data_IF_580343642361
#
_entry.id   IF_580343642361
#
_cell.length_a   1.000
_cell.length_b   1.000
_cell.length_c   1.000
_cell.angle_alpha   90.00
_cell.angle_beta   90.00
_cell.angle_gamma   90.00
#
_symmetry.space_group_name_H-M   'P 1'
#
loop_
_entity.id
_entity.type
_entity.pdbx_description
1 polymer ?
#
# COMPACT_ATOMS: atom_id res chain seq x y z
N UNK A 1 -11.84 30.87 -51.76
CA UNK A 1 -11.47 32.10 -50.32
C UNK A 1 -10.44 30.95 -49.65
N UNK A 2 -9.14 30.91 -49.31
CA UNK A 2 -8.50 30.26 -48.62
C UNK A 2 -7.94 30.33 -46.91
N UNK A 3 -7.87 30.12 -46.46
CA UNK A 3 -6.98 30.12 -44.81
C UNK A 3 -7.08 31.38 -44.16
N UNK A 4 -6.99 31.34 -42.68
CA UNK A 4 -6.48 31.61 -41.42
C UNK A 4 -6.91 31.15 -40.26
N UNK A 5 -7.25 29.96 -39.27
CA UNK A 5 -6.31 29.60 -38.73
C UNK A 5 -6.52 30.72 -37.27
N UNK A 6 -6.50 30.47 -36.16
CA UNK A 6 -6.11 30.47 -35.02
C UNK A 6 -5.81 29.41 -33.80
N UNK A 7 -4.67 29.42 -32.89
CA UNK A 7 -3.55 28.87 -32.59
C UNK A 7 -4.45 28.49 -31.21
N UNK A 8 -3.85 27.10 -30.46
CA UNK A 8 -4.47 26.79 -29.12
C UNK A 8 -3.79 27.14 -27.93
N UNK A 9 -3.51 28.97 -27.94
CA UNK A 9 -2.58 28.81 -27.27
C UNK A 9 -3.36 30.74 -26.11
N UNK A 10 -4.42 30.47 -25.71
CA UNK A 10 -4.88 31.42 -25.14
C UNK A 10 -4.99 31.24 -23.38
N UNK A 11 -4.43 31.81 -22.43
CA UNK A 11 -4.78 31.29 -20.94
C UNK A 11 -5.92 32.59 -20.42
N UNK A 12 -6.49 32.60 -20.99
CA UNK A 12 -7.97 33.80 -20.83
C UNK A 12 -9.62 32.78 -20.40
N UNK A 13 -9.59 32.12 -19.99
CA UNK A 13 -11.11 31.49 -19.38
C UNK A 13 -11.03 31.26 -17.79
N UNK A 14 -10.51 32.17 -16.93
CA UNK A 14 -11.25 31.77 -15.65
C UNK A 14 -11.78 33.52 -14.91
N UNK A 15 -12.79 33.44 -14.27
CA UNK A 15 -13.12 34.77 -13.93
C UNK A 15 -13.21 34.51 -12.33
N UNK A 16 -12.53 35.00 -11.70
CA UNK A 16 -12.72 35.81 -9.70
C UNK A 16 -14.03 36.27 -9.49
N UNK A 17 -14.59 35.99 -8.46
CA UNK A 17 -15.54 36.56 -7.85
C UNK A 17 -14.94 37.16 -6.44
N UNK A 18 -15.40 39.04 -6.39
CA UNK A 18 -15.22 40.02 -5.74
C UNK A 18 -16.33 39.65 -4.19
N UNK A 19 -15.39 40.17 -2.91
CA UNK A 19 -16.18 40.97 -2.06
C UNK A 19 -15.66 42.18 -1.52
N UNK A 20 -15.62 43.03 -1.72
CA UNK A 20 -15.14 44.09 -0.92
C UNK A 20 -14.29 44.54 0.35
N UNK A 21 -13.92 45.36 0.27
CA UNK A 21 -11.78 45.80 1.09
C UNK A 21 -12.34 46.55 2.13
N UNK A 22 -11.91 46.02 3.64
CA UNK A 22 -11.45 46.86 4.10
C UNK A 22 -10.12 46.66 5.23
N UNK A 23 -9.37 47.99 4.80
CA UNK A 23 -7.69 48.50 5.41
C UNK A 23 -7.43 48.43 6.78
N UNK A 24 -6.92 48.09 7.47
CA UNK A 24 -5.02 47.90 6.98
C UNK A 24 -4.39 47.46 8.97
N UNK A 25 -2.89 47.38 8.71
CA UNK A 25 -1.58 47.72 9.61
C UNK A 25 -0.27 46.87 9.15
N UNK A 26 1.01 47.81 9.23
CA UNK A 26 2.30 47.34 9.71
C UNK A 26 2.90 46.46 8.14
N UNK A 27 4.53 47.30 8.39
CA UNK A 27 4.98 46.48 7.09
C UNK A 27 5.88 45.34 8.03
N UNK A 28 5.49 44.02 7.46
CA UNK A 28 6.51 42.84 7.89
C UNK A 28 6.93 42.37 6.71
N UNK A 29 8.26 42.69 6.83
CA UNK A 29 8.99 42.78 5.50
C UNK A 29 9.36 40.77 5.27
N UNK A 30 7.89 40.18 5.10
CA UNK A 30 7.37 38.92 4.71
C UNK A 30 8.26 39.08 2.91
N UNK A 31 8.79 38.36 2.56
CA UNK A 31 9.40 37.88 1.54
C UNK A 31 7.97 37.26 0.48
N UNK A 32 6.91 38.54 0.18
CA UNK A 32 5.63 37.56 -0.53
C UNK A 32 6.02 36.61 -1.92
N UNK A 33 6.17 35.86 -1.48
CA UNK A 33 6.39 34.36 -2.33
C UNK A 33 4.90 34.37 -3.43
N UNK A 34 5.71 34.94 -4.53
CA UNK A 34 3.77 34.79 -5.72
C UNK A 34 3.11 33.79 -5.37
N UNK A 35 2.16 34.59 -5.44
CA UNK A 35 0.78 32.97 -5.40
C UNK A 35 1.32 31.77 -6.72
N UNK A 36 1.00 30.50 -6.58
CA UNK A 36 1.67 29.25 -7.73
C UNK A 36 0.84 29.68 -8.76
N UNK A 37 1.60 30.11 -9.65
CA UNK A 37 0.79 30.57 -11.44
C UNK A 37 -0.10 29.02 -11.59
N UNK A 38 -0.25 28.29 -11.18
CA UNK A 38 -1.10 27.05 -11.07
C UNK A 38 -2.77 26.92 -10.48
N UNK A 39 -2.07 27.31 -9.30
CA UNK A 39 -3.72 27.09 -8.17
C UNK A 39 -3.60 29.10 -7.40
N UNK A 40 -3.28 29.88 -8.09
CA UNK A 40 -3.32 31.31 -7.28
C UNK A 40 -3.24 30.70 -5.30
N UNK A 41 -2.51 30.18 -4.94
CA UNK A 41 -2.33 29.68 -3.71
C UNK A 41 -3.81 29.50 -3.16
N UNK A 42 -4.66 28.46 -4.05
CA UNK A 42 -5.61 28.02 -3.66
C UNK A 42 -5.39 26.27 -3.26
N UNK A 43 -3.93 25.77 -3.76
CA UNK A 43 -3.56 24.73 -3.33
C UNK A 43 -4.09 23.57 -4.18
N UNK A 44 -5.26 23.70 -5.15
CA UNK A 44 -5.80 22.72 -5.41
C UNK A 44 -6.27 23.88 -7.04
N UNK A 45 -6.51 22.79 -7.74
CA UNK A 45 -6.66 23.11 -9.13
C UNK A 45 -8.40 22.09 -9.51
N UNK A 46 -9.28 23.14 -10.44
CA UNK A 46 -10.28 21.89 -11.07
C UNK A 46 -10.03 21.63 -12.91
N UNK A 47 -9.82 20.31 -13.04
CA UNK A 47 -9.21 20.40 -14.65
C UNK A 47 -10.35 20.52 -15.14
N UNK A 48 -10.40 21.40 -16.47
CA UNK A 48 -11.61 21.52 -17.04
C UNK A 48 -11.73 20.06 -17.63
N UNK A 49 -12.35 19.31 -18.07
CA UNK A 49 -12.75 18.12 -18.29
C UNK A 49 -14.35 18.14 -19.36
N UNK A 50 -14.82 17.40 -20.09
CA UNK A 50 -15.91 17.35 -20.71
C UNK A 50 -16.88 16.40 -19.59
N UNK A 51 -18.34 16.80 -19.64
CA UNK A 51 -19.10 16.48 -18.72
C UNK A 51 -19.17 14.70 -19.43
N UNK A 52 -18.79 14.01 -18.23
CA UNK A 52 -19.33 12.76 -18.05
C UNK A 52 -17.73 11.74 -17.80
N UNK A 53 -16.72 12.74 -18.04
CA UNK A 53 -15.41 12.59 -17.55
C UNK A 53 -15.55 11.82 -15.88
N UNK A 54 -15.08 11.00 -15.12
CA UNK A 54 -14.97 10.82 -13.98
C UNK A 54 -14.53 11.70 -12.92
N UNK A 55 -13.64 12.44 -13.53
CA UNK A 55 -13.35 13.68 -12.88
C UNK A 55 -13.53 15.27 -12.82
N UNK A 56 -14.98 15.15 -13.65
CA UNK A 56 -15.40 16.79 -13.82
C UNK A 56 -15.77 17.20 -12.36
N UNK A 57 -14.94 18.48 -12.60
CA UNK A 57 -15.54 19.22 -11.13
C UNK A 57 -14.54 18.68 -9.95
N UNK A 58 -13.93 17.52 -10.21
CA UNK A 58 -13.28 17.61 -8.82
C UNK A 58 -11.85 18.10 -8.65
N UNK A 59 -12.15 18.92 -7.11
CA UNK A 59 -10.89 19.47 -6.64
C UNK A 59 -9.53 18.08 -6.94
N UNK A 60 -9.24 18.78 -7.47
CA UNK A 60 -7.25 17.59 -7.82
C UNK A 60 -6.30 18.81 -7.34
N UNK A 61 -5.29 18.42 -6.24
CA UNK A 61 -4.40 18.44 -5.63
C UNK A 61 -3.43 19.81 -6.41
N UNK A 62 -3.06 21.02 -6.33
CA UNK A 62 -2.08 21.45 -7.56
C UNK A 62 -0.78 20.83 -7.28
N UNK A 63 0.28 20.52 -8.62
CA UNK A 63 1.61 20.31 -8.68
C UNK A 63 2.23 21.04 -7.83
N UNK A 64 2.18 22.11 -6.88
CA UNK A 64 2.91 23.08 -6.73
C UNK A 64 3.16 22.64 -5.16
N UNK A 65 2.47 21.60 -4.90
CA UNK A 65 2.44 20.75 -3.74
C UNK A 65 3.10 19.40 -4.05
N UNK A 66 3.78 19.10 -5.18
CA UNK A 66 4.56 17.86 -5.08
C UNK A 66 5.16 17.63 -4.53
N UNK A 67 6.54 18.53 -4.52
CA UNK A 67 7.45 18.25 -3.85
C UNK A 67 6.97 18.15 -2.14
N UNK A 68 6.50 18.91 -1.30
CA UNK A 68 5.92 18.94 -0.42
C UNK A 68 4.85 17.80 0.22
N UNK A 69 3.78 16.92 -0.80
CA UNK A 69 3.44 15.57 -0.53
C UNK A 69 4.34 14.71 -0.85
N UNK A 70 5.77 14.53 -1.70
CA UNK A 70 6.77 13.66 -1.98
C UNK A 70 7.45 13.64 -0.80
N UNK A 71 7.75 14.90 0.04
CA UNK A 71 8.50 15.58 1.17
C UNK A 71 7.57 14.85 2.44
N UNK A 72 6.19 14.69 2.07
CA UNK A 72 5.18 14.11 3.17
C UNK A 72 5.40 12.35 3.48
N UNK A 73 5.41 12.35 2.28
CA UNK A 73 5.58 10.80 1.64
C UNK A 73 6.88 10.23 2.39
N UNK A 74 7.75 11.01 2.26
CA UNK A 74 9.34 10.22 2.88
C UNK A 74 9.50 10.68 4.05
N UNK A 75 9.14 11.70 4.85
CA UNK A 75 9.02 11.31 6.20
C UNK A 75 8.26 10.68 6.98
N UNK A 76 6.77 10.47 6.59
CA UNK A 76 6.15 9.25 6.95
C UNK A 76 6.84 8.01 6.84
N UNK A 77 7.21 7.42 4.99
CA UNK A 77 7.44 6.20 5.37
C UNK A 77 9.42 6.10 5.60
N UNK A 78 10.50 7.44 5.92
CA UNK A 78 11.69 6.99 6.36
C UNK A 78 11.65 6.79 7.31
N UNK A 79 10.74 7.40 8.58
CA UNK A 79 10.62 7.17 9.83
C UNK A 79 10.89 5.52 10.17
N UNK A 80 10.39 4.72 9.49
CA UNK A 80 10.09 3.11 9.40
C UNK A 80 10.98 2.16 8.54
N UNK A 81 11.60 2.83 7.86
CA UNK A 81 12.38 1.70 7.22
C UNK A 81 11.42 1.14 5.90
N UNK A 82 10.85 1.31 5.71
CA UNK A 82 9.53 1.28 4.86
C UNK A 82 9.86 1.14 3.76
N UNK A 83 10.15 0.38 2.28
CA UNK A 83 10.75 0.69 1.08
C UNK A 83 10.22 1.57 0.04
N UNK A 84 11.17 2.06 -0.73
CA UNK A 84 10.83 2.91 -2.06
C UNK A 84 9.92 1.83 -2.84
N UNK A 85 10.02 1.06 -2.56
CA UNK A 85 9.16 0.41 -3.45
C UNK A 85 7.42 0.08 -3.49
N UNK A 86 7.35 0.32 -2.00
CA UNK A 86 5.59 0.49 -1.77
C UNK A 86 5.36 1.83 -1.79
N UNK A 87 6.00 2.70 -2.76
CA UNK A 87 5.33 4.03 -2.95
C UNK A 87 5.25 3.51 -4.32
N UNK A 88 5.58 2.82 -5.14
CA UNK A 88 4.93 2.76 -6.67
C UNK A 88 3.66 1.47 -6.56
N UNK A 89 3.33 0.74 -5.34
CA UNK A 89 2.39 0.36 -5.14
C UNK A 89 0.97 0.89 -5.41
N UNK A 90 0.47 1.33 -5.91
CA UNK A 90 -0.99 2.65 -5.61
C UNK A 90 -2.29 1.91 -6.76
N UNK A 91 -3.63 2.59 -6.72
CA UNK A 91 -4.75 1.86 -7.11
C UNK A 91 -4.50 2.22 -8.54
N UNK A 92 -3.78 2.80 -8.91
CA UNK A 92 -3.24 3.55 -10.50
C UNK A 92 -3.19 2.28 -11.12
N UNK A 93 -1.72 1.72 -10.56
CA UNK A 93 -1.13 0.31 -10.96
C UNK A 93 -1.22 -0.46 -10.84
N UNK A 94 -2.37 -0.84 -10.11
CA UNK A 94 -3.30 -2.32 -9.59
C UNK A 94 -4.07 -2.79 -11.07
N UNK A 95 -3.67 -3.88 -11.21
CA UNK A 95 -5.08 -4.68 -12.12
C UNK A 95 -6.32 -5.27 -11.90
N UNK A 96 -7.24 -4.43 -12.10
CA UNK A 96 -8.63 -5.22 -11.69
C UNK A 96 -8.93 -5.87 -12.09
N UNK A 97 -9.14 -5.80 -13.61
CA UNK A 97 -9.57 -7.02 -14.09
C UNK A 97 -8.75 -7.93 -15.08
N UNK A 98 -7.77 -8.78 -14.35
CA UNK A 98 -6.91 -9.53 -15.47
C UNK A 98 -7.32 -9.91 -16.35
N UNK A 99 -7.50 -9.40 -17.25
CA UNK A 99 -7.46 -10.72 -19.06
C UNK A 99 -6.93 -12.25 -19.37
N UNK A 100 -6.38 -12.64 -17.94
CA UNK A 100 -5.85 -14.09 -18.46
C UNK A 100 -6.48 -14.41 -17.12
N UNK A 101 -7.50 -14.19 -16.45
CA UNK A 101 -8.20 -15.38 -15.24
C UNK A 101 -9.55 -15.49 -15.86
N UNK A 102 -10.51 -16.44 -15.13
CA UNK A 102 -11.66 -16.80 -15.36
C UNK A 102 -12.29 -15.12 -14.72
N UNK A 103 -13.83 -15.50 -15.62
CA UNK A 103 -14.67 -14.33 -15.41
C UNK A 103 -14.87 -14.51 -13.75
N UNK A 104 -14.90 -15.30 -13.07
CA UNK A 104 -15.08 -15.65 -11.59
C UNK A 104 -13.89 -14.80 -10.48
N UNK A 105 -12.75 -15.33 -10.81
CA UNK A 105 -11.78 -14.89 -10.36
C UNK A 105 -11.46 -13.12 -10.87
N UNK A 106 -11.53 -13.11 -11.91
CA UNK A 106 -11.27 -11.64 -12.59
C UNK A 106 -12.65 -10.55 -11.57
N UNK A 107 -13.86 -11.40 -11.86
CA UNK A 107 -14.63 -10.67 -10.64
C UNK A 107 -14.75 -10.52 -9.23
N UNK A 108 -13.46 -11.51 -8.56
CA UNK A 108 -13.26 -11.61 -7.19
C UNK A 108 -12.01 -10.51 -6.92
N UNK A 109 -10.91 -10.20 -7.78
CA UNK A 109 -9.94 -9.44 -7.94
C UNK A 109 -10.61 -8.11 -8.15
N UNK A 110 -11.67 -7.60 -8.61
CA UNK A 110 -12.26 -6.48 -8.66
C UNK A 110 -12.93 -6.21 -7.53
N UNK A 111 -13.47 -6.77 -7.13
CA UNK A 111 -14.50 -7.02 -5.49
C UNK A 111 -13.18 -6.73 -4.85
N UNK A 112 -12.36 -7.27 -4.56
CA UNK A 112 -11.10 -6.96 -3.53
C UNK A 112 -11.24 -5.27 -3.78
N UNK A 113 -10.34 -5.19 -4.79
CA UNK A 113 -9.98 -3.65 -5.22
C UNK A 113 -11.23 -2.56 -4.87
N UNK A 114 -12.14 -2.64 -5.40
CA UNK A 114 -13.32 -2.07 -4.64
C UNK A 114 -13.80 -1.71 -3.35
N UNK A 115 -13.20 -3.05 -2.98
CA UNK A 115 -13.81 -2.69 -1.03
C UNK A 115 -12.53 -1.66 -0.24
N UNK A 116 -10.71 -2.17 -0.89
CA UNK A 116 -10.12 -1.03 -0.50
C UNK A 116 -10.07 0.05 -1.04
N UNK A 117 -10.59 0.05 -2.06
CA UNK A 117 -10.82 1.55 -2.40
C UNK A 117 -11.75 2.09 -1.77
N UNK A 118 -12.99 1.59 -1.12
CA UNK A 118 -13.63 2.10 0.01
C UNK A 118 -13.22 2.60 1.20
N UNK A 119 -12.74 1.28 1.28
CA UNK A 119 -11.52 1.44 2.89
C UNK A 119 -10.34 2.45 3.03
N UNK A 120 -10.37 3.05 1.95
CA UNK A 120 -8.98 4.17 1.39
C UNK A 120 -9.66 5.37 1.47
N UNK A 121 -11.00 5.56 1.15
CA UNK A 121 -11.78 6.52 1.66
C UNK A 121 -11.95 7.03 2.72
N UNK A 122 -12.53 6.24 3.19
CA UNK A 122 -13.11 6.24 5.34
C UNK A 122 -12.99 4.81 5.74
N UNK A 123 -11.23 5.10 6.25
CA UNK A 123 -10.98 3.60 7.27
C UNK A 123 -11.82 3.81 8.35
N UNK A 124 -12.32 2.98 8.22
CA UNK A 124 -12.82 2.39 9.90
C UNK A 124 -13.00 0.96 10.05
N UNK A 125 -13.21 0.47 11.45
CA UNK A 125 -12.99 -0.78 11.25
C UNK A 125 -11.74 -1.35 10.90
N UNK A 126 -11.64 -3.25 10.96
CA UNK A 126 -10.69 -3.82 10.27
C UNK A 126 -10.68 -4.08 8.82
N UNK A 127 -9.44 -4.05 7.83
CA UNK A 127 -9.68 -4.73 6.49
C UNK A 127 -8.51 -6.06 6.53
N UNK A 128 -9.35 -7.33 6.71
CA UNK A 128 -8.04 -8.85 6.33
C UNK A 128 -8.71 -8.78 5.18
N UNK A 129 -7.14 -8.89 4.81
CA UNK A 129 -6.71 -9.79 3.16
C UNK A 129 -6.21 -10.57 2.89
N UNK A 130 -6.99 -11.46 2.83
CA UNK A 130 -6.67 -13.23 2.42
C UNK A 130 -6.12 -13.75 1.30
N UNK A 131 -5.11 -14.82 1.01
CA UNK A 131 -5.00 -15.85 -0.29
C UNK A 131 -3.84 -16.11 -0.53
N UNK A 132 -3.81 -16.95 -1.65
CA UNK A 132 -1.79 -17.27 -1.61
C UNK A 132 -1.27 -16.26 -2.07
N UNK A 133 0.28 -16.12 -2.13
CA UNK A 133 1.12 -16.09 -2.36
C UNK A 133 0.91 -15.22 -4.05
N UNK A 134 1.30 -14.03 -3.92
CA UNK A 134 1.19 -13.11 -5.43
C UNK A 134 0.19 -12.69 -5.76
N UNK A 135 -0.78 -12.94 -5.29
CA UNK A 135 -2.30 -12.39 -5.72
C UNK A 135 -3.11 -10.62 -5.43
N UNK A 136 -1.74 -10.48 -4.74
CA UNK A 136 -2.06 -8.62 -5.15
C UNK A 136 -2.16 -8.18 -3.59
N UNK A 137 -2.31 -9.30 -2.36
CA UNK A 137 -2.83 -8.62 -0.78
C UNK A 137 -2.08 -7.34 -0.52
N UNK A 138 -0.54 -7.66 -1.01
CA UNK A 138 0.53 -6.46 -0.60
C UNK A 138 0.21 -5.21 -0.98
N UNK A 139 0.20 -5.38 -2.33
CA UNK A 139 -0.05 -4.00 -3.52
C UNK A 139 -0.94 -3.33 -2.64
N UNK A 140 -2.42 -4.32 -2.92
CA UNK A 140 -3.96 -3.23 -2.19
C UNK A 140 -3.86 -2.51 -0.90
N UNK A 141 -3.04 -3.43 -0.01
CA UNK A 141 -2.68 -2.55 1.23
C UNK A 141 -1.62 -1.69 1.33
N UNK A 142 -0.83 -1.24 0.22
CA UNK A 142 0.05 -0.67 -0.18
C UNK A 142 -0.41 0.67 -0.64
N UNK A 143 -1.33 0.61 -1.35
CA UNK A 143 -2.56 1.49 -1.87
C UNK A 143 -3.25 2.04 -1.45
N UNK A 144 -3.88 1.39 -0.04
CA UNK A 144 -5.00 2.04 0.88
C UNK A 144 -3.90 2.93 1.68
N UNK A 145 -2.57 2.52 1.74
CA UNK A 145 -1.35 3.24 2.83
C UNK A 145 -1.23 4.53 2.28
N UNK A 146 -0.82 4.41 0.30
CA UNK A 146 -0.24 5.42 -0.09
C UNK A 146 -1.63 6.65 -0.21
N UNK A 147 -2.92 5.99 -0.65
CA UNK A 147 -3.95 6.90 -0.78
C UNK A 147 -4.02 7.66 0.32
N UNK A 148 -3.90 6.98 1.73
CA UNK A 148 -4.26 8.11 3.08
C UNK A 148 -2.91 8.88 3.47
N UNK A 149 -1.38 8.41 2.96
CA UNK A 149 -0.73 9.47 3.13
C UNK A 149 -0.90 10.59 2.11
N UNK A 150 -1.19 10.62 0.80
CA UNK A 150 -1.70 11.70 -0.17
C UNK A 150 -2.69 12.22 0.09
N UNK A 151 -3.25 11.97 0.95
CA UNK A 151 -4.42 13.05 2.18
C UNK A 151 -3.39 13.94 3.56
N UNK A 152 -2.35 13.03 3.37
CA UNK A 152 -1.46 13.89 4.53
C UNK A 152 -1.74 13.54 6.10
N UNK A 153 -2.30 11.88 5.66
CA UNK A 153 -2.98 11.65 7.02
C UNK A 153 -1.51 10.48 7.68
N UNK A 154 -1.14 10.14 9.09
CA UNK A 154 -0.72 9.44 9.75
C UNK A 154 -0.70 8.12 9.00
N UNK A 155 -0.10 7.34 8.53
CA UNK A 155 -0.63 5.58 8.15
C UNK A 155 1.27 5.00 8.35
N UNK A 156 0.90 4.29 9.06
CA UNK A 156 2.12 3.19 9.50
C UNK A 156 2.21 1.79 8.47
N UNK A 157 2.82 1.54 8.05
CA UNK A 157 2.92 -0.16 7.17
C UNK A 157 4.34 -0.32 7.79
N UNK A 158 3.91 -1.80 8.34
CA UNK A 158 4.94 -2.85 8.83
C UNK A 158 4.80 -4.57 8.13
N UNK A 159 5.47 -4.84 7.58
CA UNK A 159 5.86 -5.95 7.42
C UNK A 159 6.10 -7.08 8.96
N UNK A 160 5.31 -7.85 9.11
CA UNK A 160 5.55 -8.31 10.35
C UNK A 160 6.17 -8.98 10.90
N UNK A 161 7.56 -9.69 10.24
CA UNK A 161 8.44 -10.57 10.71
C UNK A 161 9.39 -9.41 11.15
N UNK A 162 9.53 -8.19 10.01
CA UNK A 162 10.57 -7.02 10.27
C UNK A 162 10.18 -6.16 11.12
N UNK A 163 8.50 -5.88 11.61
CA UNK A 163 8.61 -5.01 12.95
C UNK A 163 9.04 -6.01 14.22
N UNK A 164 8.62 -7.68 14.10
CA UNK A 164 9.30 -8.43 15.21
C UNK A 164 10.67 -8.18 15.41
N UNK A 165 11.54 -8.37 14.13
CA UNK A 165 13.30 -8.22 14.46
C UNK A 165 13.35 -6.80 14.78
N UNK A 166 12.98 -5.91 14.43
CA UNK A 166 12.99 -4.54 15.33
C UNK A 166 12.55 -4.34 16.41
N UNK A 167 11.56 -4.56 17.19
CA UNK A 167 10.86 -4.61 18.57
C UNK A 167 12.06 -5.56 19.02
N UNK A 168 12.37 -6.69 18.82
CA UNK A 168 13.56 -7.57 19.62
C UNK A 168 14.82 -6.74 19.38
N UNK A 169 15.30 -5.58 18.66
CA UNK A 169 16.57 -5.03 18.28
C UNK A 169 16.53 -3.53 19.36
N UNK A 170 15.45 -3.38 19.52
CA UNK A 170 15.01 -2.00 20.07
C UNK A 170 15.38 -2.83 21.75
N UNK A 171 15.25 -3.54 22.15
CA UNK A 171 15.56 -4.21 23.81
C UNK A 171 17.30 -4.05 24.05
N UNK A 172 17.89 -4.06 22.75
CA UNK A 172 19.22 -3.46 22.97
C UNK A 172 19.77 -1.76 23.77
N UNK A 173 20.38 -2.04 24.89
CA UNK A 173 21.06 -0.58 25.60
C UNK A 173 21.09 0.69 24.28
N UNK A 174 21.34 0.31 23.25
CA UNK A 174 22.10 1.42 21.99
C UNK A 174 21.31 2.19 20.96
N UNK A 175 19.48 1.62 21.39
CA UNK A 175 19.03 2.04 20.02
C UNK A 175 18.47 3.54 20.35
N UNK A 176 18.64 4.49 19.19
CA UNK A 176 18.21 5.52 19.14
C UNK A 176 16.79 5.82 19.13
N UNK A 177 15.74 4.85 19.04
CA UNK A 177 14.19 5.06 19.45
C UNK A 177 14.23 4.15 20.68
N UNK A 178 13.39 4.43 21.70
CA UNK A 178 13.07 3.25 22.72
C UNK A 178 12.05 2.53 21.94
N UNK A 179 11.97 1.22 22.58
CA UNK A 179 11.07 -0.05 22.29
C UNK A 179 9.61 1.04 22.30
N UNK A 180 9.36 1.29 23.53
CA UNK A 180 8.73 1.92 23.78
C UNK A 180 7.81 2.90 23.12
N UNK A 181 8.62 3.82 22.58
CA UNK A 181 7.72 4.93 21.24
C UNK A 181 7.32 4.34 20.37
N UNK A 182 7.82 3.55 19.51
CA UNK A 182 7.57 2.34 18.71
C UNK A 182 6.28 1.84 18.75
N UNK A 183 6.21 1.11 19.90
CA UNK A 183 5.12 0.37 19.87
C UNK A 183 4.17 0.86 20.36
N UNK A 184 4.03 2.38 20.71
CA UNK A 184 2.95 3.05 20.74
C UNK A 184 2.33 3.73 19.99
N UNK A 185 3.54 4.02 19.35
CA UNK A 185 2.97 4.66 17.69
C UNK A 185 2.48 3.35 17.24
N UNK A 186 2.61 2.65 17.40
CA UNK A 186 1.69 1.22 16.25
C UNK A 186 0.67 1.25 16.82
N UNK A 187 0.38 1.32 18.40
CA UNK A 187 -1.42 1.75 18.95
C UNK A 187 -1.55 2.28 18.49
N UNK A 188 -0.81 3.42 18.81
CA UNK A 188 -2.44 5.18 18.53
C UNK A 188 -2.42 5.12 16.92
N UNK A 189 -1.31 4.67 16.07
CA UNK A 189 -1.71 5.57 15.19
C UNK A 189 -3.13 5.28 14.08
N UNK A 190 -3.66 6.33 13.47
CA UNK A 190 -4.92 6.52 12.79
C UNK A 190 -4.83 5.30 11.76
N UNK A 191 -3.83 4.99 10.94
CA UNK A 191 -4.19 3.60 10.15
C UNK A 191 -2.69 2.96 10.38
N UNK A 192 -3.12 1.50 10.24
CA UNK A 192 -1.53 0.66 10.71
C UNK A 192 -2.14 -0.65 9.40
N UNK A 193 -0.92 -0.57 8.59
CA UNK A 193 -1.23 -1.55 7.94
C UNK A 193 -0.04 -2.82 8.28
N UNK A 194 -0.60 -4.21 9.05
CA UNK A 194 0.19 -5.37 9.08
C UNK A 194 0.61 -6.50 7.72
N UNK A 195 1.39 -6.38 7.29
CA UNK A 195 1.65 -6.92 5.97
C UNK A 195 2.14 -8.58 6.35
N UNK A 196 2.19 -9.53 5.75
CA UNK A 196 2.05 -10.74 5.67
C UNK A 196 2.17 -11.70 7.47
N UNK A 197 1.12 -11.35 8.05
CA UNK A 197 1.03 -11.75 8.92
C UNK A 197 0.44 -13.50 9.24
N UNK A 198 1.07 -14.01 10.23
CA UNK A 198 2.34 -15.10 9.96
C UNK A 198 2.80 -16.09 9.51
N UNK A 199 3.75 -15.52 8.77
CA UNK A 199 5.18 -15.35 8.17
C UNK A 199 6.27 -15.50 9.06
N UNK A 200 5.85 -15.43 10.20
CA UNK A 200 7.02 -14.74 11.03
C UNK A 200 7.40 -16.19 11.71
N UNK A 201 8.35 -16.49 13.05
CA UNK A 201 8.50 -17.62 13.24
C UNK A 201 7.75 -17.51 14.91
N UNK A 202 6.79 -18.85 14.97
CA UNK A 202 5.65 -18.73 16.03
C UNK A 202 6.56 -18.93 17.58
N UNK A 203 7.44 -17.61 17.74
CA UNK A 203 7.79 -17.73 19.16
C UNK A 203 6.68 -17.22 20.61
N UNK A 204 6.54 -17.50 21.68
CA UNK A 204 6.11 -16.90 22.51
C UNK A 204 5.67 -15.46 22.48
N UNK A 205 6.95 -15.15 22.51
CA UNK A 205 6.97 -13.55 22.80
C UNK A 205 6.84 -13.00 21.18
N UNK A 206 6.89 -13.43 20.28
CA UNK A 206 6.05 -13.16 18.71
C UNK A 206 4.41 -12.88 18.97
N UNK A 207 3.57 -13.94 19.41
CA UNK A 207 2.83 -13.79 19.66
C UNK A 207 1.76 -13.22 20.73
N UNK A 208 2.71 -13.02 21.63
CA UNK A 208 2.46 -12.34 22.65
C UNK A 208 2.44 -10.48 22.71
N UNK A 209 3.41 -10.35 22.04
CA UNK A 209 3.53 -8.65 21.34
C UNK A 209 2.66 -8.68 20.07
N UNK A 210 2.02 -9.40 19.40
CA UNK A 210 1.18 -9.17 18.06
C UNK A 210 -0.22 -9.08 18.72
N UNK A 211 -0.28 -10.02 19.91
CA UNK A 211 -1.61 -9.99 20.77
C UNK A 211 -2.13 -8.62 21.07
N UNK A 212 -0.78 -8.29 21.95
CA UNK A 212 -0.84 -6.84 23.08
C UNK A 212 -1.28 -5.79 21.76
N UNK A 213 -0.62 -5.71 20.54
CA UNK A 213 -0.86 -4.31 19.45
C UNK A 213 -1.85 -5.00 19.12
N UNK A 214 -2.54 -5.75 18.56
CA UNK A 214 -4.10 -6.27 17.90
C UNK A 214 -5.38 -5.79 18.72
N UNK A 215 -5.17 -6.53 20.30
CA UNK A 215 -5.88 -6.39 21.18
C UNK A 215 -5.95 -4.86 21.92
N UNK A 216 -5.28 -4.38 21.41
CA UNK A 216 -5.25 -2.74 21.99
C UNK A 216 -6.02 -1.86 21.06
N UNK A 217 -5.54 -2.12 19.29
CA UNK A 217 -6.21 -1.47 18.36
C UNK A 217 -8.10 -1.88 18.14
N UNK A 218 -7.94 -3.28 18.54
CA UNK A 218 -9.20 -4.32 18.42
C UNK A 218 -10.03 -3.45 19.64
N UNK A 219 -9.79 -2.93 20.89
CA UNK A 219 -10.24 -2.26 21.81
C UNK A 219 -10.88 -0.72 21.53
N UNK A 220 -9.70 -0.02 21.14
CA UNK A 220 -9.76 1.03 20.32
C UNK A 220 -10.64 1.49 18.58
N UNK A 221 -10.76 0.15 18.36
CA UNK A 221 -11.41 0.52 16.57
C UNK A 221 -10.94 1.38 15.96
N UNK A 222 -9.67 1.47 16.18
CA UNK A 222 -8.28 1.87 15.45
C UNK A 222 -8.60 1.28 13.89
N UNK A 223 -8.45 1.91 12.96
CA UNK A 223 -8.40 1.32 11.06
C UNK A 223 -6.82 0.69 11.48
N UNK A 224 -7.06 -1.00 10.76
CA UNK A 224 -6.12 -1.71 10.74
C UNK A 224 -6.01 -2.29 9.37
N UNK A 225 -5.42 -2.48 8.26
CA UNK A 225 -5.44 -3.37 7.39
C UNK A 225 -4.40 -4.38 7.69
N UNK A 226 -4.96 -5.62 6.88
CA UNK A 226 -3.96 -6.61 7.76
C UNK A 226 -3.65 -7.66 6.32
N UNK A 227 -2.64 -8.34 5.87
CA UNK A 227 -2.78 -9.14 5.04
C UNK A 227 -2.42 -10.47 6.14
N UNK A 228 -2.69 -11.69 5.19
CA UNK A 228 -2.17 -12.83 5.48
C UNK A 228 -2.24 -14.24 4.41
N UNK A 229 -1.54 -15.04 4.25
CA UNK A 229 -1.32 -15.83 3.20
C UNK A 229 -1.71 -17.27 4.13
N UNK A 230 -1.63 -17.38 5.24
CA UNK A 230 -2.26 -18.31 6.19
C UNK A 230 -3.37 -18.46 5.98
N UNK A 231 -3.85 -19.90 6.16
CA UNK A 231 -5.31 -20.08 6.89
C UNK A 231 -5.71 -19.53 8.34
N UNK A 232 -6.96 -18.63 8.54
CA UNK A 232 -7.26 -18.30 9.68
C UNK A 232 -7.11 -19.50 11.06
N UNK A 233 -7.78 -20.59 10.27
CA UNK A 233 -7.76 -21.79 11.19
C UNK A 233 -6.01 -21.71 11.96
N UNK A 234 -4.52 -22.01 10.95
CA UNK A 234 -3.43 -22.22 11.70
C UNK A 234 -3.05 -20.71 12.74
N UNK A 235 -3.77 -19.65 12.80
CA UNK A 235 -3.41 -18.44 13.56
C UNK A 235 -3.94 -19.06 15.09
N UNK A 236 -2.86 -18.03 15.92
CA UNK A 236 -2.52 -18.24 17.23
C UNK A 236 -4.61 -18.40 17.60
N UNK A 237 -4.51 -19.08 18.62
CA UNK A 237 -6.56 -18.67 19.32
C UNK A 237 -7.28 -17.32 19.44
N UNK A 238 -6.36 -16.77 19.89
CA UNK A 238 -6.63 -15.37 20.14
C UNK A 238 -6.58 -14.40 19.33
N UNK A 239 -5.23 -14.56 18.67
CA UNK A 239 -5.52 -13.57 17.31
C UNK A 239 -6.68 -13.89 16.17
N UNK A 240 -7.35 -15.26 15.80
CA UNK A 240 -8.21 -15.70 15.46
C UNK A 240 -9.69 -15.63 15.77
N UNK A 241 -9.49 -15.15 16.93
CA UNK A 241 -10.93 -14.30 17.80
C UNK A 241 -11.04 -13.23 17.88
N UNK A 242 -10.05 -12.15 17.35
CA UNK A 242 -10.10 -10.93 16.92
C UNK A 242 -10.36 -10.70 15.50
N UNK A 243 -9.78 -11.26 14.56
CA UNK A 243 -9.72 -11.32 13.15
C UNK A 243 -11.19 -11.46 12.49
N UNK A 244 -11.80 -13.06 13.46
CA UNK A 244 -13.29 -13.42 12.80
C UNK A 244 -14.19 -12.45 13.55
N UNK A 245 -14.10 -11.22 13.80
CA UNK A 245 -15.72 -10.77 14.78
C UNK A 245 -15.76 -9.85 13.77
N UNK A 246 -16.82 -9.93 12.98
CA UNK A 246 -17.22 -9.55 11.96
C UNK A 246 -18.19 -8.20 11.86
N UNK A 247 -18.75 -7.63 13.30
CA UNK A 247 -18.09 -6.77 13.34
C UNK A 247 -17.56 -5.36 13.11
N UNK A 248 -16.30 -5.54 13.41
CA UNK A 248 -15.60 -4.76 13.46
C UNK A 248 -14.30 -5.47 11.94
N UNK A 249 -14.47 -6.21 11.90
CA UNK A 249 -13.51 -6.80 10.34
C UNK A 249 -14.60 -7.27 9.20
N UNK A 250 -13.61 -6.64 7.93
CA UNK A 250 -14.04 -6.72 7.17
C UNK A 250 -13.45 -7.51 6.11
N UNK A 251 -13.70 -9.20 6.47
CA UNK A 251 -13.11 -10.15 5.68
C UNK A 251 -12.90 -10.56 4.18
N UNK A 252 -11.93 -10.20 3.56
CA UNK A 252 -11.74 -10.30 1.96
C UNK A 252 -11.01 -11.40 1.41
N UNK A 253 -11.35 -12.76 1.19
CA UNK A 253 -9.90 -13.53 0.40
C UNK A 253 -9.74 -13.26 -1.40
N UNK A 254 -9.11 -12.85 -1.38
CA UNK A 254 -8.44 -12.99 -3.19
C UNK A 254 -8.15 -14.14 -3.23
N UNK A 255 -8.90 -14.77 -4.49
CA UNK A 255 -8.89 -15.74 -5.16
C UNK A 255 -8.16 -15.69 -6.76
N UNK A 256 -7.16 -15.12 -6.79
CA UNK A 256 -6.35 -15.43 -8.07
C UNK A 256 -4.98 -16.20 -7.86
N UNK A 257 -4.24 -16.49 -8.82
CA UNK A 257 -3.41 -17.01 -8.90
C UNK A 257 -2.13 -15.95 -8.62
N UNK A 258 -0.56 -16.50 -8.62
CA UNK A 258 0.43 -15.61 -8.06
C UNK A 258 0.88 -15.13 -9.70
N UNK A 259 0.63 -13.81 -9.79
CA UNK A 259 0.39 -12.61 -10.74
C UNK A 259 2.27 -12.57 -11.05
N UNK A 260 3.00 -13.16 -10.48
CA UNK A 260 4.93 -12.98 -10.57
C UNK A 260 5.21 -13.95 -11.62
N UNK A 261 4.43 -14.87 -11.48
CA UNK A 261 4.47 -16.41 -12.22
C UNK A 261 4.55 -16.17 -13.82
N UNK A 262 3.71 -15.45 -14.13
CA UNK A 262 3.88 -14.94 -15.69
C UNK A 262 2.95 -16.40 -16.57
N UNK A 263 2.46 -16.62 -17.69
CA UNK A 263 1.40 -17.22 -17.82
C UNK A 263 1.43 -18.96 -17.84
N UNK A 264 2.14 -19.65 -16.49
CA UNK A 264 2.47 -20.49 -16.43
C UNK A 264 2.08 -20.94 -14.41
N UNK A 265 0.81 -20.92 -14.26
CA UNK A 265 0.18 -21.25 -12.89
C UNK A 265 0.76 -22.24 -12.02
N UNK A 266 1.50 -23.53 -12.65
CA UNK A 266 1.37 -24.40 -12.32
C UNK A 266 2.78 -24.87 -11.52
N UNK A 267 3.20 -23.80 -11.29
CA UNK A 267 4.82 -24.38 -10.70
C UNK A 267 5.23 -23.45 -9.55
N UNK A 268 4.32 -22.59 -8.53
CA UNK A 268 4.67 -22.07 -7.74
C UNK A 268 4.42 -22.89 -5.91
N UNK A 269 5.29 -24.67 -6.06
CA UNK A 269 4.53 -25.13 -4.75
C UNK A 269 6.52 -25.80 -5.23
N UNK A 270 7.76 -25.51 -4.93
CA UNK A 270 8.75 -26.07 -4.21
C UNK A 270 9.39 -27.43 -5.45
N UNK A 271 9.05 -27.24 -6.81
CA UNK A 271 9.87 -28.06 -7.40
C UNK A 271 10.92 -27.60 -8.26
N UNK A 272 12.20 -27.95 -7.84
CA UNK A 272 13.62 -27.75 -8.84
C UNK A 272 13.39 -28.76 -9.75
N UNK A 273 11.98 -29.56 -10.24
CA UNK A 273 12.00 -30.54 -11.09
C UNK A 273 11.99 -29.80 -12.71
N UNK A 274 11.85 -28.37 -12.99
CA UNK A 274 11.81 -27.61 -13.81
C UNK A 274 13.29 -27.58 -14.07
N UNK A 275 14.50 -27.45 -13.20
CA UNK A 275 15.61 -27.33 -13.55
C UNK A 275 16.58 -28.90 -14.09
N UNK A 276 15.68 -29.76 -14.11
CA UNK A 276 16.05 -31.14 -14.29
C UNK A 276 14.86 -32.07 -15.07
N UNK A 277 14.32 -30.83 -16.45
CA UNK A 277 13.26 -31.44 -17.23
C UNK A 277 13.73 -32.15 -18.07
N UNK A 278 15.02 -32.02 -18.64
CA UNK A 278 16.26 -32.24 -19.87
C UNK A 278 16.97 -33.65 -19.06
N UNK A 279 16.63 -34.07 -17.37
CA UNK A 279 17.05 -35.38 -17.16
C UNK A 279 16.70 -36.56 -17.55
N UNK A 280 15.91 -37.27 -18.38
CA UNK A 280 15.52 -38.04 -18.63
C UNK A 280 16.36 -39.82 -19.02
N UNK A 281 15.66 -40.48 -18.59
CA UNK A 281 16.37 -41.95 -18.92
C UNK A 281 17.02 -42.00 -20.35
N UNK A 282 16.88 -41.24 -21.52
CA UNK A 282 17.50 -41.17 -22.67
C UNK A 282 18.34 -40.11 -22.79
N UNK A 283 18.28 -39.18 -22.08
CA UNK A 283 19.36 -38.05 -21.83
C UNK A 283 20.50 -38.96 -20.74
N UNK A 284 20.56 -39.76 -20.05
CA UNK A 284 21.29 -40.54 -19.18
C UNK A 284 22.77 -40.83 -20.21
N UNK A 285 23.99 -40.15 -19.72
CA UNK A 285 25.46 -40.94 -20.50
C UNK A 285 25.70 -41.22 -19.60
N UNK A 286 25.54 -42.46 -18.90
CA UNK A 286 26.66 -43.67 -18.55
C UNK A 286 28.35 -43.82 -18.53
N UNK A 287 28.23 -42.70 -19.33
CA UNK A 287 30.57 -42.62 -19.40
C UNK A 287 30.50 -41.47 -18.72
N UNK A 288 29.92 -40.78 -17.61
CA UNK A 288 30.99 -39.66 -17.38
C UNK A 288 31.85 -40.12 -16.69
N UNK A 289 33.54 -40.01 -17.18
CA UNK A 289 34.74 -40.30 -16.55
C UNK A 289 35.12 -39.26 -15.67
N UNK A 290 34.11 -39.21 -14.53
CA UNK A 290 34.46 -37.82 -13.63
C UNK A 290 34.68 -38.13 -12.92
N UNK A 291 34.90 -39.52 -12.32
CA UNK A 291 35.68 -40.53 -11.17
C UNK A 291 36.94 -40.92 -10.95
N UNK A 292 38.13 -39.48 -10.94
CA UNK A 292 39.70 -39.24 -10.44
C UNK A 292 39.35 -40.13 -9.49
N UNK A 293 39.46 -41.39 -9.08
CA UNK A 293 40.19 -42.17 -7.95
C UNK A 293 40.90 -40.96 -7.57
N UNK A 294 41.13 -40.46 -6.05
CA UNK A 294 42.02 -40.51 -4.85
C UNK A 294 42.72 -41.88 -4.09
N UNK A 295 43.84 -42.19 -4.34
CA UNK A 295 44.65 -43.40 -3.73
C UNK A 295 43.98 -42.90 -2.40
#
# INVERSE_FOLDING_TARGET
MRKSALDPRDPRTTRPLHPSRAQAYGPSNRIEQAPCPICDGMRYTVPDLPLGHPDFGKAIPCRCREQERLARRLRSMQRMGTLETLQRLTFESFIPEPTHLSHEKAFNVRRAFETCRYFAQEPEGWLLLTGTYGCGKTHLAAAIANARIDLGQPVLFMVVPDLLDHLRSAFSPQSDVTYDELFEQLRTTTLLVLDDLGAQSSTPWAQEKLFQLLNHRYNAQLATVITTNQRLEDLEPRLRSRLMDVNLVNHFAIIAPDFRAGKNPVQSDLSSLALHNEQRFDTFNARRTDISGEE
#
